data_IF_635181665152
#
_entry.id   IF_635181665152
#
_cell.length_a   1.000
_cell.length_b   1.000
_cell.length_c   1.000
_cell.angle_alpha   90.00
_cell.angle_beta   90.00
_cell.angle_gamma   90.00
#
_symmetry.space_group_name_H-M   'P 1'
#
loop_
_entity.id
_entity.type
_entity.pdbx_description
1 polymer ?
#
# COMPACT_ATOMS: atom_id res chain seq x y z
N UNK A 1 -72.39 9.16 -1.59
CA UNK A 1 -72.00 9.94 -1.95
C UNK A 1 -70.39 9.79 -1.16
N UNK A 2 -70.67 9.04 0.02
CA UNK A 2 -69.23 9.15 0.90
C UNK A 2 -68.43 8.22 1.03
N UNK A 3 -69.37 6.98 0.53
CA UNK A 3 -68.83 5.45 0.76
C UNK A 3 -67.31 5.94 -0.41
N UNK A 4 -67.49 6.49 -1.69
CA UNK A 4 -66.35 6.44 -2.61
C UNK A 4 -64.86 7.18 -2.45
N UNK A 5 -65.06 8.29 -1.34
CA UNK A 5 -64.59 9.12 -0.57
C UNK A 5 -63.52 8.05 0.19
N UNK A 6 -63.54 7.03 0.70
CA UNK A 6 -62.77 6.27 2.13
C UNK A 6 -61.97 5.57 1.32
N UNK A 7 -62.55 4.90 -0.23
CA UNK A 7 -62.22 3.79 -1.00
C UNK A 7 -60.88 4.58 -1.47
N UNK A 8 -60.93 5.63 -2.35
CA UNK A 8 -59.57 6.54 -2.70
C UNK A 8 -58.74 6.94 -1.47
N UNK A 9 -59.09 6.84 0.05
CA UNK A 9 -58.10 7.15 0.66
C UNK A 9 -57.28 5.96 0.96
N UNK A 10 -57.78 4.79 0.95
CA UNK A 10 -57.36 3.51 1.37
C UNK A 10 -56.66 3.01 0.33
N UNK A 11 -56.71 3.65 -1.04
CA UNK A 11 -56.01 3.08 -2.15
C UNK A 11 -54.33 4.10 -1.98
N UNK A 12 -54.56 5.70 -2.02
CA UNK A 12 -53.67 6.20 -1.67
C UNK A 12 -52.62 5.82 -0.46
N UNK A 13 -52.85 5.26 0.25
CA UNK A 13 -52.16 5.13 1.60
C UNK A 13 -51.93 3.74 1.31
N UNK A 14 -52.03 2.79 0.66
CA UNK A 14 -51.42 1.24 0.13
C UNK A 14 -50.33 1.83 -0.66
N UNK A 15 -50.35 2.66 -1.04
CA UNK A 15 -49.15 3.09 -2.33
C UNK A 15 -47.52 3.09 -1.84
N UNK A 16 -48.45 3.93 -0.34
CA UNK A 16 -47.14 4.66 0.31
C UNK A 16 -46.11 3.75 1.15
N UNK A 17 -46.68 2.72 1.09
CA UNK A 17 -45.85 1.61 1.57
C UNK A 17 -45.09 0.64 1.22
N UNK A 18 -44.94 0.63 -0.07
CA UNK A 18 -44.05 0.08 -1.29
C UNK A 18 -42.92 0.58 -1.65
N UNK A 19 -42.90 1.93 -1.38
CA UNK A 19 -41.65 2.67 -1.37
C UNK A 19 -40.31 2.36 -0.63
N UNK A 20 -40.63 1.68 0.38
CA UNK A 20 -39.49 1.79 1.81
C UNK A 20 -38.71 0.17 0.76
N UNK A 21 -38.18 -0.37 -0.12
CA UNK A 21 -37.53 -1.76 0.14
C UNK A 21 -36.41 -1.32 0.48
N UNK A 22 -35.79 -2.33 1.90
CA UNK A 22 -34.95 -2.39 2.09
C UNK A 22 -33.66 -2.51 0.81
N UNK A 23 -32.74 -1.76 0.70
CA UNK A 23 -31.28 -1.39 -0.03
C UNK A 23 -30.52 -2.72 0.23
N UNK A 24 -30.83 -3.80 -0.44
CA UNK A 24 -29.70 -4.63 -0.13
C UNK A 24 -28.82 -4.38 -0.31
N UNK A 25 -27.49 -3.50 0.41
CA UNK A 25 -26.36 -3.06 -0.09
C UNK A 25 -25.54 -4.51 -0.40
N UNK A 26 -24.62 -4.54 -1.87
CA UNK A 26 -23.90 -5.91 -1.67
C UNK A 26 -23.18 -5.56 -0.60
N UNK A 27 -22.71 -7.03 -0.29
CA UNK A 27 -21.81 -7.46 0.46
C UNK A 27 -20.68 -6.88 0.05
N UNK A 28 -19.79 -6.04 1.29
CA UNK A 28 -18.71 -5.32 0.74
C UNK A 28 -17.60 -7.07 1.00
N UNK A 29 -16.84 -7.04 -0.65
CA UNK A 29 -16.27 -8.42 -0.80
C UNK A 29 -15.40 -8.56 0.01
N UNK A 30 -14.87 -9.60 -0.02
CA UNK A 30 -13.26 -10.43 0.61
C UNK A 30 -12.68 -9.11 1.14
N UNK A 31 -12.07 -9.43 1.85
CA UNK A 31 -10.87 -8.22 2.45
C UNK A 31 -9.65 -8.63 1.79
N UNK A 32 -9.37 -7.62 0.96
CA UNK A 32 -7.77 -7.55 0.04
C UNK A 32 -6.39 -8.64 0.83
N UNK A 33 -6.28 -9.45 0.28
CA UNK A 33 -5.15 -10.22 1.03
C UNK A 33 -3.60 -9.03 0.45
N UNK A 34 -3.24 -8.59 1.28
CA UNK A 34 -1.92 -7.92 1.57
C UNK A 34 -0.67 -8.12 0.99
N UNK A 35 -0.59 -9.61 1.66
CA UNK A 35 0.63 -10.29 1.03
C UNK A 35 0.99 -10.63 -0.29
N UNK A 36 -0.26 -11.45 -0.98
CA UNK A 36 -0.32 -11.37 -2.29
C UNK A 36 -0.11 -9.88 -2.98
N UNK A 37 -0.36 -8.69 -2.63
CA UNK A 37 -0.37 -7.66 -2.95
C UNK A 37 1.18 -7.21 -3.29
N UNK A 38 2.27 -7.38 -2.49
CA UNK A 38 3.62 -7.78 -2.49
C UNK A 38 4.49 -8.27 -2.67
N UNK A 39 4.08 -9.96 -2.77
CA UNK A 39 4.45 -10.80 -3.11
C UNK A 39 5.43 -10.90 -4.66
N UNK A 40 6.15 -11.43 -5.01
CA UNK A 40 6.51 -11.23 -6.67
C UNK A 40 7.33 -10.59 -6.75
N UNK A 41 8.22 -10.28 -8.04
CA UNK A 41 9.29 -9.55 -8.70
C UNK A 41 8.99 -8.57 -9.09
N UNK A 42 9.65 -7.32 -8.38
CA UNK A 42 9.22 -5.84 -9.13
C UNK A 42 10.64 -4.80 -8.88
N UNK A 43 10.62 -4.27 -10.10
CA UNK A 43 11.43 -3.43 -10.89
C UNK A 43 11.03 -2.03 -10.44
N UNK A 44 11.96 -1.01 -9.97
CA UNK A 44 11.67 0.93 -10.20
C UNK A 44 11.43 1.07 -11.11
N UNK A 45 10.13 1.34 -10.83
CA UNK A 45 9.52 2.41 -12.17
C UNK A 45 9.75 4.18 -12.04
N UNK A 46 9.99 4.57 -10.89
CA UNK A 46 10.67 5.77 -10.51
C UNK A 46 10.43 6.17 -8.51
N UNK A 47 11.83 6.79 -8.65
CA UNK A 47 12.11 7.22 -7.30
C UNK A 47 11.87 8.84 -7.07
N UNK A 48 10.85 8.86 -6.12
CA UNK A 48 10.77 10.40 -5.47
C UNK A 48 11.51 10.98 -4.53
N UNK A 49 12.87 12.13 -4.19
CA UNK A 49 13.25 12.20 -3.20
C UNK A 49 12.90 13.31 -2.34
N UNK A 50 12.20 12.95 -1.32
CA UNK A 50 11.54 14.36 -0.69
C UNK A 50 12.93 14.52 0.92
N UNK A 51 12.79 15.85 1.04
CA UNK A 51 13.58 17.08 1.74
C UNK A 51 12.47 17.00 2.91
N UNK A 52 12.57 16.45 3.76
CA UNK A 52 11.24 16.45 4.70
C UNK A 52 11.68 17.39 6.04
N UNK A 53 13.02 18.04 6.12
CA UNK A 53 12.78 19.18 6.83
C UNK A 53 12.15 20.46 6.01
N UNK A 54 12.33 20.63 5.08
CA UNK A 54 12.04 21.87 3.99
C UNK A 54 10.23 21.58 4.18
N UNK A 55 9.88 20.18 4.13
CA UNK A 55 8.34 19.84 3.74
C UNK A 55 8.02 20.30 4.98
N UNK A 56 8.64 19.90 6.40
CA UNK A 56 7.72 20.58 7.66
C UNK A 56 8.03 21.86 7.74
N UNK A 57 8.98 22.76 7.26
CA UNK A 57 8.78 24.38 7.25
C UNK A 57 8.10 24.74 6.11
N UNK A 58 7.12 23.74 5.32
CA UNK A 58 6.07 24.37 4.61
C UNK A 58 6.56 24.98 3.11
N UNK A 59 8.16 24.53 3.03
CA UNK A 59 8.49 24.76 1.62
C UNK A 59 7.47 24.52 0.18
N UNK A 60 7.80 25.02 -0.84
CA UNK A 60 6.70 24.38 -2.00
C UNK A 60 7.21 23.49 -3.17
N UNK A 61 8.53 23.56 -2.89
CA UNK A 61 9.83 22.46 -3.78
C UNK A 61 10.56 21.73 -2.70
N UNK A 62 10.38 20.84 -1.92
CA UNK A 62 10.57 19.81 -1.13
C UNK A 62 10.58 18.47 -1.76
N UNK A 63 10.19 18.29 -3.06
CA UNK A 63 10.35 17.17 -3.37
C UNK A 63 11.26 17.16 -4.61
N UNK A 64 12.14 16.08 -5.15
CA UNK A 64 12.81 16.52 -6.46
C UNK A 64 12.44 14.34 -7.01
N UNK A 65 12.01 14.36 -8.54
CA UNK A 65 12.82 13.32 -9.28
C UNK A 65 13.81 12.87 -9.39
N UNK A 66 14.33 11.82 -9.14
CA UNK A 66 15.65 11.03 -8.78
C UNK A 66 16.11 9.77 -9.66
N UNK A 67 14.91 9.70 -10.00
CA UNK A 67 15.07 8.39 -11.34
C UNK A 67 16.02 7.92 -11.90
N UNK A 68 16.25 9.19 -12.82
CA UNK A 68 17.17 8.73 -14.09
C UNK A 68 18.82 9.55 -13.45
N UNK A 69 18.62 10.01 -12.00
CA UNK A 69 20.39 10.20 -11.96
C UNK A 69 21.11 9.23 -11.37
N UNK A 70 20.76 8.11 -10.95
CA UNK A 70 21.02 6.67 -10.51
C UNK A 70 20.99 5.65 -11.22
N UNK A 71 20.38 5.63 -12.49
CA UNK A 71 19.85 4.27 -13.14
C UNK A 71 19.51 3.37 -12.00
N UNK A 72 18.05 3.69 -11.15
CA UNK A 72 17.40 3.16 -10.59
C UNK A 72 16.06 2.40 -11.02
N UNK A 73 16.02 2.07 -12.48
CA UNK A 73 15.61 1.08 -13.08
C UNK A 73 16.07 -0.07 -13.11
N UNK A 74 17.64 -0.41 -12.49
CA UNK A 74 18.85 -1.60 -12.31
C UNK A 74 18.19 -2.30 -11.08
N UNK A 75 17.19 -1.29 -10.07
CA UNK A 75 17.03 -1.57 -8.89
C UNK A 75 15.77 -2.69 -8.99
N UNK A 76 16.05 -4.25 -8.47
CA UNK A 76 14.93 -4.79 -8.33
C UNK A 76 15.01 -5.46 -6.79
N UNK A 77 13.51 -5.56 -6.43
CA UNK A 77 13.29 -6.21 -5.49
C UNK A 77 12.36 -7.56 -5.07
N UNK A 78 12.69 -8.91 -4.85
CA UNK A 78 11.70 -9.76 -4.73
C UNK A 78 10.92 -10.07 -3.33
N UNK A 79 10.08 -10.19 -3.14
CA UNK A 79 9.08 -11.03 -1.75
C UNK A 79 8.77 -12.06 -2.03
N UNK A 80 8.70 -13.13 -1.46
CA UNK A 80 8.44 -14.57 -1.53
C UNK A 80 7.77 -14.39 -0.30
N UNK A 81 6.25 -15.28 -0.31
CA UNK A 81 5.88 -16.13 0.67
C UNK A 81 6.09 -18.07 0.94
N UNK A 82 5.69 -17.99 1.97
CA UNK A 82 5.95 -19.51 2.23
C UNK A 82 4.46 -20.37 1.97
N UNK A 83 4.67 -21.67 1.78
CA UNK A 83 3.76 -22.64 1.58
C UNK A 83 2.28 -22.60 2.39
N UNK A 84 2.56 -21.56 3.07
CA UNK A 84 0.91 -21.06 3.81
C UNK A 84 0.80 -20.11 3.63
N UNK A 85 1.50 -19.38 2.79
CA UNK A 85 0.98 -17.76 2.18
C UNK A 85 1.72 -16.95 3.83
N UNK A 86 2.53 -17.13 4.27
CA UNK A 86 2.71 -16.09 5.15
C UNK A 86 4.28 -15.50 4.44
N UNK A 87 4.54 -14.57 4.77
CA UNK A 87 6.01 -13.61 4.00
C UNK A 87 7.09 -14.54 4.81
N UNK A 88 7.97 -14.69 3.63
CA UNK A 88 9.08 -15.58 3.70
C UNK A 88 10.33 -14.61 3.42
N UNK A 89 11.07 -14.42 2.45
CA UNK A 89 12.08 -13.83 2.34
C UNK A 89 12.13 -12.96 0.95
N UNK A 90 12.91 -12.00 1.19
CA UNK A 90 13.26 -11.08 0.06
C UNK A 90 14.86 -11.04 -0.35
N UNK A 91 15.01 -10.49 -1.43
CA UNK A 91 16.17 -10.36 -2.14
C UNK A 91 16.36 -8.71 -2.89
N UNK A 92 17.24 -7.99 -3.09
CA UNK A 92 17.36 -6.96 -3.68
C UNK A 92 18.40 -7.11 -4.17
N UNK A 93 18.84 -6.78 -6.12
CA UNK A 93 18.91 -6.83 -6.85
C UNK A 93 19.71 -5.53 -7.68
N UNK A 94 20.63 -5.35 -8.29
CA UNK A 94 20.96 -4.43 -9.12
C UNK A 94 22.07 -3.48 -8.89
N UNK A 95 22.34 -2.54 -9.34
CA UNK A 95 23.78 -1.68 -9.15
C UNK A 95 23.22 -0.38 -8.43
N UNK A 96 22.01 0.18 -8.78
CA UNK A 96 21.56 1.24 -8.05
C UNK A 96 22.13 1.82 -7.03
N UNK A 97 21.68 2.52 -6.36
CA UNK A 97 22.04 3.00 -4.30
C UNK A 97 20.72 1.76 -3.54
N UNK A 98 21.74 1.29 -2.87
CA UNK A 98 20.61 0.60 -2.23
C UNK A 98 21.03 1.04 0.05
N UNK A 99 20.05 1.16 0.25
CA UNK A 99 19.85 1.69 1.16
C UNK A 99 18.94 0.37 2.25
N UNK A 100 19.01 -0.52 1.97
CA UNK A 100 18.57 -1.51 2.94
C UNK A 100 19.14 -2.79 2.55
N UNK A 101 19.16 -3.87 3.02
CA UNK A 101 20.32 -5.19 2.94
C UNK A 101 19.72 -5.53 1.50
N UNK A 102 20.53 -6.54 1.38
CA UNK A 102 20.47 -7.39 0.14
C UNK A 102 19.54 -8.43 -0.13
N UNK A 103 19.53 -9.16 1.03
CA UNK A 103 18.76 -10.67 1.46
C UNK A 103 17.89 -10.68 2.83
N UNK A 104 17.21 -11.57 2.79
CA UNK A 104 16.80 -12.11 4.34
C UNK A 104 15.17 -12.43 4.16
N UNK A 105 14.62 -12.34 5.06
CA UNK A 105 12.95 -12.42 5.83
C UNK A 105 12.71 -11.26 5.62
N UNK A 106 11.25 -10.44 5.23
CA UNK A 106 10.08 -9.77 5.34
C UNK A 106 8.99 -9.86 6.04
N UNK A 107 8.26 -8.73 6.44
CA UNK A 107 6.97 -8.97 7.35
C UNK A 107 6.54 -7.74 7.64
N UNK A 108 5.11 -7.58 7.69
CA UNK A 108 4.52 -6.54 7.96
C UNK A 108 4.54 -6.15 9.54
N UNK A 109 4.22 -4.90 9.69
CA UNK A 109 4.18 -4.60 11.55
C UNK A 109 3.05 -5.12 12.14
N UNK A 110 2.04 -5.14 11.03
CA UNK A 110 0.50 -5.61 11.30
C UNK A 110 -0.23 -6.52 10.02
N UNK A 111 -0.06 -7.46 10.12
CA UNK A 111 -0.64 -8.41 8.59
C UNK A 111 -2.09 -7.49 8.36
N UNK A 112 -3.38 -7.19 9.14
CA UNK A 112 -4.50 -6.97 9.06
C UNK A 112 -4.62 -5.33 8.60
N UNK A 113 -3.45 -4.82 9.13
CA UNK A 113 -3.50 -3.18 8.66
C UNK A 113 -2.16 -2.88 8.59
N UNK A 114 -1.53 -3.05 7.68
CA UNK A 114 0.10 -2.81 7.66
C UNK A 114 0.52 -1.74 7.28
N UNK A 115 1.14 -0.86 8.03
CA UNK A 115 2.20 0.79 7.78
C UNK A 115 3.37 0.41 7.06
N UNK A 116 4.20 -1.08 7.59
CA UNK A 116 5.45 -0.70 7.31
C UNK A 116 5.55 -2.72 6.73
N UNK A 117 6.78 -2.39 6.00
CA UNK A 117 6.96 -3.49 5.30
C UNK A 117 8.64 -3.43 5.98
N UNK A 118 8.92 -4.47 7.20
CA UNK A 118 10.11 -4.82 7.98
C UNK A 118 11.04 -5.86 7.16
N UNK A 119 11.92 -5.22 7.43
CA UNK A 119 13.17 -6.54 6.92
C UNK A 119 14.29 -6.86 7.88
N UNK A 120 14.66 -8.25 7.99
CA UNK A 120 15.77 -8.67 8.34
C UNK A 120 16.60 -9.34 7.86
N UNK A 121 17.73 -9.28 8.36
CA UNK A 121 18.87 -10.23 8.09
C UNK A 121 18.76 -11.26 8.73
N UNK A 122 19.75 -12.85 8.39
CA UNK A 122 19.16 -13.56 8.95
C UNK A 122 19.80 -13.76 10.29
N UNK A 123 18.97 -14.13 11.49
CA UNK A 123 19.76 -14.53 12.74
C UNK A 123 18.99 -12.91 13.64
N UNK A 124 18.78 -11.80 12.88
CA UNK A 124 17.98 -10.65 13.56
C UNK A 124 16.72 -10.57 14.46
N UNK A 125 16.97 -10.35 15.82
CA UNK A 125 15.48 -10.16 16.06
C UNK A 125 14.91 -8.91 15.78
N UNK A 126 15.42 -7.67 15.22
CA UNK A 126 14.54 -6.46 15.17
C UNK A 126 15.17 -6.24 13.67
N UNK A 127 14.27 -5.58 13.33
CA UNK A 127 14.51 -4.96 11.79
C UNK A 127 15.30 -4.25 11.22
N UNK A 128 15.99 -4.86 10.49
CA UNK A 128 17.54 -3.71 10.24
C UNK A 128 17.17 -2.77 9.26
N UNK A 129 15.91 -2.93 8.53
CA UNK A 129 15.26 -1.92 7.80
C UNK A 129 13.93 -1.84 7.39
N UNK A 130 13.37 -0.41 7.02
CA UNK A 130 11.68 -0.54 7.40
C UNK A 130 11.59 -0.07 5.86
N UNK A 131 10.55 -0.24 5.23
CA UNK A 131 9.78 0.22 4.31
C UNK A 131 8.52 1.02 4.93
N UNK A 132 7.92 1.71 4.70
CA UNK A 132 6.61 2.93 5.22
C UNK A 132 6.12 2.69 4.08
N UNK A 133 4.81 1.84 3.86
CA UNK A 133 3.49 1.88 3.17
C UNK A 133 3.16 3.38 2.48
N UNK A 134 3.15 3.66 1.71
CA UNK A 134 2.59 5.19 0.97
C UNK A 134 1.11 4.34 0.29
N UNK A 135 1.08 2.91 0.29
CA UNK A 135 -0.46 2.29 -0.03
C UNK A 135 -0.51 1.32 0.13
N UNK A 136 -1.76 0.56 0.96
CA UNK A 136 -2.04 -0.65 1.28
C UNK A 136 -1.77 -1.10 -0.17
N UNK A 137 -1.18 -2.15 -0.21
CA UNK A 137 0.00 -3.34 -1.21
C UNK A 137 -1.71 -4.15 -1.79
N UNK A 138 -1.80 -4.37 -2.95
CA UNK A 138 -2.98 -5.00 -3.79
C UNK A 138 -2.78 -5.24 -4.94
N UNK A 139 -3.05 -6.62 -5.23
CA UNK A 139 -2.63 -7.43 -6.54
C UNK A 139 -3.25 -6.16 -7.79
N UNK A 140 -2.26 -6.07 -8.50
CA UNK A 140 -2.76 -5.39 -9.96
C UNK A 140 -2.52 -3.79 -9.98
N UNK A 141 -1.96 -3.39 -8.38
CA UNK A 141 -1.27 -1.56 -8.52
C UNK A 141 0.15 -2.32 -8.19
N UNK A 142 0.88 -0.80 -8.75
CA UNK A 142 2.23 -0.59 -8.39
C UNK A 142 2.61 -0.49 -7.03
N UNK A 143 3.71 -1.45 -6.68
CA UNK A 143 3.65 -1.28 -5.10
C UNK A 143 4.61 0.06 -5.04
N UNK A 144 4.38 0.90 -3.48
CA UNK A 144 5.00 2.24 -3.09
C UNK A 144 5.46 2.13 -1.93
N UNK A 145 6.71 2.17 -1.73
CA UNK A 145 7.83 1.85 -0.51
C UNK A 145 8.25 3.28 -0.38
N UNK A 146 7.94 3.60 1.05
CA UNK A 146 9.05 4.86 1.10
C UNK A 146 9.93 4.56 2.48
N UNK A 147 11.02 4.79 2.18
CA UNK A 147 12.66 4.60 2.60
C UNK A 147 12.64 6.04 3.44
N UNK A 148 13.17 5.98 4.92
CA UNK A 148 13.32 7.23 5.64
C UNK A 148 14.84 7.14 6.10
N UNK A 149 15.32 8.08 5.99
CA UNK A 149 16.84 8.50 6.53
C UNK A 149 16.67 9.48 8.12
N UNK A 150 16.95 9.26 8.64
CA UNK A 150 16.78 9.93 10.44
C UNK A 150 18.26 10.74 10.51
N UNK A 151 18.00 11.80 11.51
CA UNK A 151 19.27 12.46 12.32
C UNK A 151 18.53 12.38 13.79
N UNK A 152 19.20 11.21 14.56
CA UNK A 152 18.37 11.14 15.60
C UNK A 152 16.70 10.38 15.18
N UNK A 153 16.01 11.08 16.28
CA UNK A 153 14.60 10.37 15.73
C UNK A 153 13.79 11.40 14.59
N UNK A 154 14.29 12.48 14.05
CA UNK A 154 13.82 13.06 13.18
C UNK A 154 14.29 12.39 11.68
N UNK A 155 12.66 12.53 11.03
CA UNK A 155 13.31 12.35 9.16
C UNK A 155 13.47 13.63 8.22
N UNK A 156 15.08 13.02 8.24
CA UNK A 156 15.71 14.57 7.16
C UNK A 156 14.97 14.28 5.37
N UNK A 157 15.38 12.78 5.35
CA UNK A 157 15.40 12.76 3.82
C UNK A 157 14.64 11.35 3.77
N UNK A 158 13.70 11.07 2.86
CA UNK A 158 12.86 10.20 1.91
C UNK A 158 13.12 9.88 1.33
N UNK A 159 13.07 8.52 0.51
CA UNK A 159 12.75 8.38 -0.54
C UNK A 159 11.56 7.33 -1.33
N UNK A 160 10.97 7.34 -1.62
CA UNK A 160 9.38 7.02 -2.53
C UNK A 160 9.85 6.25 -3.68
N UNK A 161 9.74 5.16 -3.67
CA UNK A 161 10.17 3.93 -4.68
C UNK A 161 8.90 3.51 -5.21
N UNK A 162 7.94 3.87 -6.39
CA UNK A 162 7.35 3.53 -7.00
C UNK A 162 8.09 2.09 -8.12
N UNK A 163 6.90 0.97 -7.63
CA UNK A 163 7.73 -0.38 -8.12
C UNK A 163 6.90 -0.91 -9.37
N UNK A 164 6.93 -1.39 -10.05
CA UNK A 164 6.02 -2.22 -11.37
C UNK A 164 6.40 -3.50 -10.95
N UNK A 165 5.18 -4.32 -11.51
CA UNK A 165 5.82 -5.85 -11.34
C UNK A 165 6.24 -6.35 -12.48
N UNK A 166 7.14 -7.35 -12.08
CA UNK A 166 7.98 -7.67 -12.96
C UNK A 166 7.44 -9.14 -13.87
N UNK A 167 6.32 -9.08 -14.85
CA UNK A 167 5.52 -9.99 -15.61
C UNK A 167 6.90 -10.83 -15.90
N UNK A 168 6.27 -12.68 -15.40
CA UNK A 168 6.48 -13.48 -16.21
C UNK A 168 6.80 -13.17 -17.26
#
# INVERSE_FOLDING_TARGET
MTTYKYIGICLLLWWGVSACQPDDFPAIGDKVNKIEGIEGDWSVQSVKQIDEIALNDGALNYEMDITDLFDFDDYHISFTSDDEGNPATFEVKGKAPNYVDTEGTWQFDNVEFPTKVMLFTDGATEATSVFYLNRVPSKGFNLELKFQRFEGDIPILSYVYTFTKVQP
#
